data_IF_527218148699
#
_entry.id   IF_527218148699
#
_cell.length_a   1.000
_cell.length_b   1.000
_cell.length_c   1.000
_cell.angle_alpha   90.00
_cell.angle_beta   90.00
_cell.angle_gamma   90.00
#
_symmetry.space_group_name_H-M   'P 1'
#
loop_
_entity.id
_entity.type
_entity.pdbx_description
1 polymer ?
#
# COMPACT_ATOMS: atom_id res chain seq x y z
N UNK A 1 38.80 -18.33 -2.26
CA UNK A 1 37.59 -19.25 -1.60
C UNK A 1 36.26 -18.40 -1.18
N UNK A 2 35.50 -18.69 -1.93
CA UNK A 2 34.30 -17.97 -1.55
C UNK A 2 33.01 -18.90 -0.80
N UNK A 3 32.81 -18.83 -0.05
CA UNK A 3 32.00 -19.83 1.24
C UNK A 3 30.53 -19.67 0.48
N UNK A 4 29.82 -20.89 -0.18
CA UNK A 4 28.66 -20.64 -0.70
C UNK A 4 27.38 -19.83 0.96
N UNK A 5 26.91 -19.44 0.09
CA UNK A 5 25.34 -19.18 0.69
C UNK A 5 24.40 -20.25 1.06
N UNK A 6 24.00 -20.65 2.03
CA UNK A 6 23.19 -21.42 2.94
C UNK A 6 21.54 -21.29 2.23
N UNK A 7 21.00 -22.21 1.41
CA UNK A 7 19.78 -22.09 0.90
C UNK A 7 18.92 -21.66 1.90
N UNK A 8 17.97 -20.72 1.08
CA UNK A 8 16.93 -20.01 2.54
C UNK A 8 16.00 -20.95 2.45
N UNK A 9 15.47 -21.20 3.71
CA UNK A 9 14.18 -22.17 4.02
C UNK A 9 12.84 -21.47 2.92
N UNK A 10 12.06 -22.86 2.37
CA UNK A 10 11.35 -22.81 1.86
C UNK A 10 10.55 -21.84 2.35
N UNK A 11 9.80 -20.25 1.43
CA UNK A 11 8.35 -19.32 2.26
C UNK A 11 6.96 -20.16 2.46
N UNK A 12 6.87 -20.19 3.51
CA UNK A 12 5.56 -20.61 4.32
C UNK A 12 4.60 -19.57 4.00
N UNK A 13 3.79 -19.74 3.13
CA UNK A 13 2.08 -18.95 2.57
C UNK A 13 1.38 -18.70 4.22
N UNK A 14 1.20 -17.50 4.43
CA UNK A 14 0.05 -17.63 5.56
C UNK A 14 -1.17 -17.29 4.37
N UNK A 15 -2.25 -18.58 4.70
CA UNK A 15 -3.51 -18.49 4.00
C UNK A 15 -3.58 -17.99 2.58
N UNK A 16 -3.89 -19.74 2.14
CA UNK A 16 -4.19 -19.70 0.41
C UNK A 16 -5.27 -19.47 0.37
N UNK A 17 -5.24 -18.74 -1.06
CA UNK A 17 -6.95 -18.44 -1.73
C UNK A 17 -7.43 -20.06 -2.58
N UNK A 18 -8.59 -20.54 -1.84
CA UNK A 18 -9.44 -21.62 -2.58
C UNK A 18 -10.06 -20.95 -3.40
N UNK A 19 -9.57 -21.48 -4.72
CA UNK A 19 -10.36 -22.06 -6.04
C UNK A 19 -12.21 -22.70 -6.00
N UNK A 20 -12.88 -22.13 -6.80
CA UNK A 20 -13.87 -22.80 -6.54
C UNK A 20 -14.35 -24.41 -7.09
N UNK A 21 -13.09 -24.70 -7.90
CA UNK A 21 -12.27 -26.01 -8.07
C UNK A 21 -11.83 -26.60 -6.95
N UNK A 22 -11.64 -26.24 -5.53
CA UNK A 22 -10.61 -27.12 -4.72
C UNK A 22 -9.10 -26.08 -5.06
N UNK A 23 -9.08 -25.85 -6.11
CA UNK A 23 -7.30 -25.40 -6.59
C UNK A 23 -6.59 -24.75 -5.34
N UNK A 24 -5.78 -24.24 -4.63
CA UNK A 24 -5.19 -23.52 -3.54
C UNK A 24 -3.82 -22.87 -4.47
N UNK A 25 -4.52 -21.66 -4.44
CA UNK A 25 -2.97 -20.65 -4.96
C UNK A 25 -1.97 -20.22 -4.08
N UNK A 26 -1.13 -20.41 -3.91
CA UNK A 26 0.18 -20.07 -3.03
C UNK A 26 -0.01 -17.75 -3.37
N UNK A 27 0.08 -17.42 -2.81
CA UNK A 27 0.35 -15.80 -2.79
C UNK A 27 2.15 -15.76 -2.32
N UNK A 28 2.29 -14.71 -2.62
CA UNK A 28 4.03 -14.50 -2.71
C UNK A 28 3.68 -13.49 -1.48
N UNK A 29 3.75 -13.81 -0.07
CA UNK A 29 4.12 -12.92 1.29
C UNK A 29 5.15 -12.13 0.77
N UNK A 30 4.97 -10.64 0.12
CA UNK A 30 6.59 -10.02 -0.15
C UNK A 30 6.63 -9.55 2.06
N UNK A 31 8.02 -9.87 2.39
CA UNK A 31 8.35 -9.51 3.65
C UNK A 31 8.87 -8.42 3.97
N UNK A 32 7.88 -7.02 4.45
CA UNK A 32 7.72 -5.54 4.66
C UNK A 32 8.65 -5.77 5.61
N UNK A 33 9.79 -5.01 5.95
CA UNK A 33 10.74 -4.60 7.43
C UNK A 33 9.84 -3.95 8.01
N UNK A 34 9.36 -4.85 9.33
CA UNK A 34 8.76 -4.03 10.42
C UNK A 34 9.73 -2.97 11.47
N UNK A 35 10.61 -2.40 11.11
CA UNK A 35 12.19 -1.78 11.99
C UNK A 35 11.87 -1.09 11.17
N UNK A 36 12.37 0.08 10.58
CA UNK A 36 12.84 0.81 10.14
C UNK A 36 12.87 2.53 10.94
N UNK A 37 14.03 2.94 11.59
CA UNK A 37 13.86 4.28 11.56
C UNK A 37 13.88 5.28 10.97
N UNK A 38 12.95 6.08 10.95
CA UNK A 38 12.84 7.02 9.19
C UNK A 38 13.08 8.41 9.56
N UNK A 39 14.51 8.82 8.98
CA UNK A 39 14.86 9.86 9.53
C UNK A 39 14.39 10.83 7.96
N UNK A 40 13.53 11.74 8.68
CA UNK A 40 12.75 12.56 7.95
C UNK A 40 13.73 13.59 7.48
N UNK A 41 14.28 14.50 6.36
CA UNK A 41 14.62 15.37 5.82
C UNK A 41 13.36 16.31 5.89
N UNK A 42 13.53 17.40 6.80
CA UNK A 42 12.32 18.11 6.87
C UNK A 42 12.56 18.81 6.04
N UNK A 43 13.44 19.15 5.30
CA UNK A 43 13.33 19.98 3.58
C UNK A 43 12.16 19.15 2.43
N UNK A 44 12.57 18.07 2.37
CA UNK A 44 11.88 17.41 1.63
C UNK A 44 10.81 16.49 1.91
N UNK A 45 10.39 16.87 3.38
CA UNK A 45 9.19 15.98 3.96
C UNK A 45 8.00 16.49 3.04
N UNK A 46 8.14 17.95 2.62
CA UNK A 46 6.42 18.50 1.84
C UNK A 46 6.24 18.15 0.36
N UNK A 47 7.52 17.92 -0.02
CA UNK A 47 7.80 16.86 -1.77
C UNK A 47 7.54 15.49 -1.71
N UNK A 48 7.63 14.91 -0.01
CA UNK A 48 7.73 13.32 -0.07
C UNK A 48 6.04 13.00 -0.02
N UNK A 49 5.32 14.41 0.72
CA UNK A 49 3.96 14.29 1.14
C UNK A 49 3.26 14.40 -0.16
N UNK A 50 3.37 15.07 -1.33
CA UNK A 50 3.08 15.53 -2.41
C UNK A 50 2.85 13.66 -3.31
N UNK A 51 4.08 13.36 -3.28
CA UNK A 51 4.25 12.14 -3.78
C UNK A 51 3.63 11.22 -3.49
N UNK A 52 3.89 10.73 -2.25
CA UNK A 52 2.20 9.86 -1.30
C UNK A 52 1.05 10.14 -1.92
N UNK A 53 0.60 11.58 -1.84
CA UNK A 53 -0.90 12.11 -2.30
C UNK A 53 -1.05 11.44 -3.51
N UNK A 54 -0.11 12.29 -4.69
CA UNK A 54 -0.33 11.32 -5.78
C UNK A 54 -0.53 10.27 -6.22
N UNK A 55 0.40 8.89 -5.75
CA UNK A 55 0.49 7.92 -5.72
C UNK A 55 -0.81 7.40 -4.85
N UNK A 56 -1.64 7.83 -3.95
CA UNK A 56 -2.71 7.33 -3.28
C UNK A 56 -3.72 7.82 -4.22
N UNK A 57 -3.74 8.97 -5.05
CA UNK A 57 -4.90 9.56 -6.33
C UNK A 57 -4.73 8.57 -7.31
N UNK A 58 -3.42 7.99 -7.88
CA UNK A 58 -3.44 7.04 -8.46
C UNK A 58 -4.02 5.71 -8.57
N UNK A 59 -3.67 5.43 -6.74
CA UNK A 59 -5.06 3.69 -6.25
C UNK A 59 -6.40 4.14 -6.87
N UNK A 60 -6.58 5.52 -6.13
CA UNK A 60 -7.64 5.60 -6.52
C UNK A 60 -8.58 5.67 -7.96
N UNK A 61 -8.14 6.37 -9.10
CA UNK A 61 -8.20 6.02 -10.29
C UNK A 61 -8.44 4.77 -10.83
N UNK A 62 -7.05 3.67 -9.86
CA UNK A 62 -7.09 2.47 -10.68
C UNK A 62 -8.01 1.12 -10.02
N UNK A 63 -8.79 1.92 -8.93
CA UNK A 63 -9.86 1.30 -8.50
C UNK A 63 -11.40 1.58 -9.01
N UNK A 64 -11.56 2.55 -10.15
CA UNK A 64 -12.46 2.98 -10.74
C UNK A 64 -12.35 1.87 -12.32
N UNK A 65 -11.57 2.04 -12.42
CA UNK A 65 -11.17 0.73 -13.74
C UNK A 65 -11.00 -0.07 -13.48
N UNK A 66 -10.42 -0.58 -12.44
CA UNK A 66 -10.85 -2.64 -11.49
C UNK A 66 -12.51 -2.67 -11.35
N UNK A 67 -13.31 -1.57 -10.70
CA UNK A 67 -14.90 -1.83 -10.69
C UNK A 67 -15.43 -2.13 -12.37
N UNK A 68 -14.91 -1.62 -13.44
CA UNK A 68 -15.55 -1.21 -14.63
C UNK A 68 -14.80 -2.54 -15.29
N UNK A 69 -13.96 -3.38 -14.70
CA UNK A 69 -13.38 -4.64 -15.52
C UNK A 69 -14.42 -5.68 -14.66
N UNK A 70 -14.57 -5.41 -13.79
CA UNK A 70 -15.36 -6.07 -12.98
C UNK A 70 -17.06 -6.60 -13.68
N UNK A 71 -17.33 -5.15 -14.56
CA UNK A 71 -18.44 -5.36 -15.10
C UNK A 71 -18.68 -5.64 -16.50
N UNK A 72 -17.80 -6.74 -16.75
CA UNK A 72 -17.74 -6.52 -18.95
C UNK A 72 -18.61 -7.33 -18.66
N UNK A 73 -19.22 -6.87 -20.09
CA UNK A 73 -20.04 -7.74 -21.07
C UNK A 73 -19.38 -8.81 -21.79
N UNK A 74 -19.75 -9.53 -21.89
CA UNK A 74 -19.07 -10.61 -22.83
C UNK A 74 -19.12 -10.18 -24.46
N UNK A 75 -20.18 -9.81 -24.84
CA UNK A 75 -20.86 -9.00 -25.91
C UNK A 75 -21.38 -10.90 -27.22
N UNK A 76 -20.99 -11.83 -26.00
CA UNK A 76 -21.20 -13.02 -26.49
C UNK A 76 -22.29 -14.31 -25.55
N UNK A 77 -22.70 -15.16 -26.63
CA UNK A 77 -23.59 -16.09 -25.21
C UNK A 77 -22.69 -17.46 -25.18
N UNK A 78 -21.14 -17.54 -25.65
CA UNK A 78 -20.85 -18.69 -25.98
C UNK A 78 -20.31 -19.25 -24.37
N UNK A 79 -20.31 -20.06 -24.20
CA UNK A 79 -20.36 -20.91 -22.82
C UNK A 79 -18.73 -20.15 -21.97
N UNK A 80 -17.58 -20.17 -22.94
CA UNK A 80 -16.44 -19.62 -22.77
C UNK A 80 -16.29 -18.29 -22.34
N UNK A 81 -16.74 -17.34 -22.88
CA UNK A 81 -16.83 -16.15 -22.83
C UNK A 81 -17.27 -15.88 -21.60
N UNK A 82 -18.33 -16.19 -21.16
CA UNK A 82 -19.56 -16.23 -19.98
C UNK A 82 -18.57 -16.58 -18.59
N UNK A 83 -17.89 -17.76 -18.61
CA UNK A 83 -16.82 -18.18 -17.86
C UNK A 83 -15.79 -17.08 -17.65
N UNK A 84 -15.25 -16.80 -18.68
CA UNK A 84 -14.21 -16.21 -18.82
C UNK A 84 -15.07 -14.48 -17.93
N UNK A 85 -16.00 -14.14 -18.04
CA UNK A 85 -16.23 -12.53 -17.91
C UNK A 85 -16.49 -12.97 -16.15
N UNK A 86 -16.93 -13.70 -15.63
CA UNK A 86 -16.94 -14.24 -14.25
C UNK A 86 -16.12 -14.38 -13.83
N UNK A 87 -15.30 -15.03 -14.07
CA UNK A 87 -13.58 -15.15 -13.58
C UNK A 87 -13.08 -13.67 -13.70
N UNK A 88 -12.96 -13.11 -14.49
CA UNK A 88 -12.15 -11.92 -14.59
C UNK A 88 -13.51 -10.87 -13.40
N UNK A 89 -14.73 -11.26 -13.69
CA UNK A 89 -15.60 -10.19 -12.56
C UNK A 89 -15.07 -10.09 -11.14
N UNK A 90 -14.96 -11.37 -10.80
CA UNK A 90 -14.38 -12.17 -9.18
C UNK A 90 -13.18 -11.93 -9.64
N UNK A 91 -12.11 -11.37 -10.16
CA UNK A 91 -10.58 -10.97 -9.60
C UNK A 91 -10.89 -9.82 -9.65
N UNK A 92 -11.72 -9.10 -10.30
CA UNK A 92 -11.70 -7.62 -10.28
C UNK A 92 -12.24 -6.99 -9.48
N UNK A 93 -13.75 -7.34 -8.81
CA UNK A 93 -14.58 -6.85 -7.52
C UNK A 93 -15.28 -7.93 -7.21
N UNK A 94 -15.12 -9.01 -7.05
CA UNK A 94 -15.83 -9.87 -6.68
C UNK A 94 -15.88 -9.98 -4.88
N UNK A 95 -15.16 -9.31 -4.22
CA UNK A 95 -15.02 -9.11 -2.89
C UNK A 95 -13.76 -9.65 -2.16
N UNK A 96 -13.37 -10.53 -1.22
CA UNK A 96 -12.22 -10.12 -0.43
C UNK A 96 -11.21 -10.73 -1.11
N UNK A 97 -10.58 -10.15 -1.32
CA UNK A 97 -9.04 -10.87 -2.58
C UNK A 97 -8.58 -10.33 -3.59
N UNK A 98 -9.65 -9.40 -4.07
CA UNK A 98 -10.53 -8.81 -5.36
C UNK A 98 -9.17 -7.89 -5.41
N UNK A 99 -9.33 -7.50 -6.78
CA UNK A 99 -7.73 -6.38 -7.29
C UNK A 99 -8.81 -4.91 -6.24
N UNK A 100 -9.88 -4.46 -6.01
CA UNK A 100 -10.32 -3.33 -6.16
C UNK A 100 -10.30 -3.39 -4.13
N UNK A 101 -10.63 -4.39 -3.60
CA UNK A 101 -10.05 -4.77 -1.82
C UNK A 101 -8.47 -4.28 -1.93
N UNK A 102 -7.41 -5.21 -2.78
CA UNK A 102 -5.68 -4.80 -2.88
C UNK A 102 -6.05 -3.39 -2.58
N UNK A 103 -6.09 -2.99 -4.18
CA UNK A 103 -6.34 -1.30 -4.33
C UNK A 103 -6.51 -0.07 -2.74
N UNK A 104 -7.80 -0.33 -2.06
CA UNK A 104 -8.27 0.31 -1.00
C UNK A 104 -7.96 0.05 0.07
N UNK A 105 -7.15 -1.22 0.66
CA UNK A 105 -5.93 -1.25 1.41
C UNK A 105 -4.85 -0.36 1.13
N UNK A 106 -4.34 -0.47 -0.29
CA UNK A 106 -3.06 0.34 -0.11
C UNK A 106 -3.40 1.63 -0.24
N UNK A 107 -4.38 2.21 -0.86
CA UNK A 107 -4.87 3.61 -0.87
C UNK A 107 -5.16 4.31 1.20
N UNK A 108 -5.62 3.47 1.66
CA UNK A 108 -5.62 3.53 3.06
C UNK A 108 -4.54 3.38 4.13
N UNK A 109 -3.25 2.45 3.43
CA UNK A 109 -1.69 2.43 3.94
C UNK A 109 -1.48 3.81 4.01
N UNK A 110 -1.17 4.61 2.50
CA UNK A 110 -0.72 6.00 2.24
C UNK A 110 -1.31 6.72 2.75
N UNK A 111 -3.05 7.01 2.89
CA UNK A 111 -3.09 7.78 4.06
C UNK A 111 -2.63 7.55 5.79
N UNK A 112 -2.73 6.49 5.98
CA UNK A 112 -2.08 6.38 7.50
C UNK A 112 -0.54 7.13 7.24
N UNK A 113 -0.02 6.34 6.52
CA UNK A 113 1.64 6.99 6.12
C UNK A 113 1.68 8.88 6.17
N UNK A 114 0.94 8.96 5.32
CA UNK A 114 0.88 10.64 5.12
C UNK A 114 0.47 11.58 6.43
N UNK A 115 -0.34 10.56 7.21
CA UNK A 115 -1.12 11.24 8.48
C UNK A 115 0.06 11.58 9.25
N UNK A 116 1.07 9.89 9.28
CA UNK A 116 1.97 10.12 9.89
C UNK A 116 2.94 11.47 10.10
N UNK A 117 3.62 11.11 8.84
CA UNK A 117 4.40 12.33 8.31
C UNK A 117 4.22 13.74 8.71
N UNK A 118 2.72 13.86 8.19
CA UNK A 118 2.18 15.11 8.86
C UNK A 118 2.09 15.86 10.34
N UNK A 119 1.99 14.71 11.40
CA UNK A 119 2.39 14.43 12.27
C UNK A 119 3.27 14.84 13.14
N UNK A 120 4.49 14.00 12.71
CA UNK A 120 5.86 14.47 13.08
C UNK A 120 6.73 15.29 12.76
N UNK A 121 6.31 16.27 11.39
CA UNK A 121 6.28 17.34 10.87
C UNK A 121 5.70 18.20 12.08
N UNK A 122 4.64 18.13 12.27
CA UNK A 122 4.11 19.65 13.42
C UNK A 122 4.73 19.18 14.45
N UNK A 123 4.76 18.20 15.13
CA UNK A 123 5.89 17.80 16.32
C UNK A 123 7.26 18.20 16.63
N UNK A 124 7.48 18.29 15.25
CA UNK A 124 9.42 18.66 15.02
C UNK A 124 8.89 20.36 15.21
N UNK A 125 7.91 20.93 14.60
CA UNK A 125 7.94 22.48 14.85
C UNK A 125 7.52 23.05 16.25
N UNK A 126 6.61 22.17 16.63
CA UNK A 126 6.61 22.03 18.00
C UNK A 126 7.68 22.63 18.76
N UNK A 127 8.58 21.44 18.91
CA UNK A 127 9.90 21.46 19.61
C UNK A 127 10.74 22.76 19.56
N UNK A 128 10.79 22.87 18.10
CA UNK A 128 11.48 23.97 17.70
C UNK A 128 11.22 24.93 18.01
N UNK A 129 9.90 25.81 18.29
CA UNK A 129 9.41 27.07 18.75
C UNK A 129 9.67 26.89 20.30
N UNK A 130 9.40 25.82 21.06
CA UNK A 130 9.78 25.34 22.38
C UNK A 130 11.31 26.55 22.53
N UNK A 131 12.29 25.45 21.95
CA UNK A 131 13.73 25.07 21.88
C UNK A 131 14.03 27.46 21.78
N UNK A 132 13.23 27.96 20.35
CA UNK A 132 14.03 29.03 20.37
C UNK A 132 13.32 30.25 21.26
N UNK A 133 12.35 30.02 21.62
CA UNK A 133 11.87 30.97 22.99
C UNK A 133 12.60 30.59 23.98
N UNK A 134 12.91 29.59 24.64
CA UNK A 134 14.04 29.18 25.40
C UNK A 134 15.48 29.48 25.81
N UNK A 135 16.22 30.12 24.31
CA UNK A 135 17.38 30.97 24.23
C UNK A 135 17.34 32.48 24.30
N UNK A 136 16.33 32.18 23.63
CA UNK A 136 16.08 34.29 23.61
C UNK A 136 16.07 35.26 24.69
N UNK A 137 15.02 34.44 25.89
CA UNK A 137 14.94 35.20 27.43
C UNK A 137 15.89 35.03 28.45
N UNK A 138 17.15 34.03 28.10
CA UNK A 138 18.15 33.64 28.73
C UNK A 138 19.42 34.59 28.17
N UNK A 139 19.02 35.54 27.12
CA UNK A 139 20.46 36.25 26.65
C UNK A 139 19.66 38.13 26.89
N UNK A 140 18.65 38.50 27.46
CA UNK A 140 18.35 39.46 27.75
C UNK A 140 18.02 39.79 29.30
N UNK A 141 19.32 39.13 30.07
CA UNK A 141 19.71 39.69 31.18
C UNK A 141 20.62 39.86 31.92
#
# INVERSE_FOLDING_TARGET
MTTPWPPEPPVQASDPARLWNGQVMPRQVVEMPTGGSFTVDLARAPEAIRELEHARDQLRALMVEARRLGRIDPGTTDQVSLDAATVFGATADGGDGSLVRALETGAQRLDLLIDTVRSELRSYRDVDAGTSVGFGDLNAR
#
